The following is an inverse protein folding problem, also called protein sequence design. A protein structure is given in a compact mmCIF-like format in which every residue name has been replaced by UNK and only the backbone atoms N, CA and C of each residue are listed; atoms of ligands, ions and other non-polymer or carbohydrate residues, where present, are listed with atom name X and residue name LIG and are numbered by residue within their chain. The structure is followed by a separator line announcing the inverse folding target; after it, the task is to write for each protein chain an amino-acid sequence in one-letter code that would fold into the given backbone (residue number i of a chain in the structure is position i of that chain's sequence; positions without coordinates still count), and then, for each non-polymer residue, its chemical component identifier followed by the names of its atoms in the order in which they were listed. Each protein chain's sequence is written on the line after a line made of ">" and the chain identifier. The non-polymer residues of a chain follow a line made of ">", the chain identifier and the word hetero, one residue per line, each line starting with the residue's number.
data_IF_648786356725
#
_entry.id   IF_648786356725
#
_cell.length_a   1.000
_cell.length_b   1.000
_cell.length_c   1.000
_cell.angle_alpha   90.00
_cell.angle_beta   90.00
_cell.angle_gamma   90.00
#
_symmetry.space_group_name_H-M   'P 1'
#
loop_
_entity.id
_entity.type
_entity.pdbx_description
1 polymer ?
#
# COMPACT_ATOMS: atom_id res chain seq x y z
N UNK A 1 19.11 -1.72 -15.52
CA UNK A 1 17.57 -1.39 -15.61
C UNK A 1 16.57 -2.24 -15.56
N UNK A 2 15.99 -1.98 -14.40
CA UNK A 2 15.68 -2.89 -13.64
C UNK A 2 14.04 -3.70 -14.32
N UNK A 3 13.45 -4.62 -14.56
CA UNK A 3 12.57 -5.18 -15.51
C UNK A 3 11.32 -5.25 -15.01
N UNK A 4 10.28 -4.43 -15.42
CA UNK A 4 8.73 -4.84 -14.10
C UNK A 4 7.68 -5.85 -14.85
N UNK A 5 8.20 -7.09 -14.31
CA UNK A 5 6.89 -7.79 -14.60
C UNK A 5 5.64 -8.12 -14.28
N UNK A 6 4.55 -8.08 -15.30
CA UNK A 6 3.65 -7.62 -15.11
C UNK A 6 2.90 -9.42 -15.32
N UNK A 7 1.98 -9.62 -14.24
CA UNK A 7 1.73 -11.21 -14.02
C UNK A 7 -0.40 -11.10 -14.10
N UNK A 8 -0.81 -11.41 -15.40
CA UNK A 8 -1.84 -10.75 -15.90
C UNK A 8 -2.87 -12.22 -15.02
N UNK A 9 -3.90 -11.93 -13.88
CA UNK A 9 -4.76 -12.97 -13.23
C UNK A 9 -5.87 -12.31 -13.95
N UNK A 10 -6.32 -12.91 -14.55
CA UNK A 10 -7.88 -12.62 -15.74
C UNK A 10 -7.96 -11.29 -15.93
N UNK A 11 -8.59 -11.06 -17.61
CA UNK A 11 -8.72 -10.24 -18.28
C UNK A 11 -10.56 -9.67 -17.74
N UNK A 12 -10.44 -8.86 -17.21
CA UNK A 12 -11.82 -7.78 -17.33
C UNK A 12 -12.08 -7.07 -18.43
N UNK A 13 -13.01 -7.27 -19.09
CA UNK A 13 -13.02 -5.93 -20.12
C UNK A 13 -13.26 -4.98 -20.25
N UNK A 14 -12.40 -4.34 -20.47
CA UNK A 14 -11.71 -2.51 -20.32
C UNK A 14 -11.65 -2.33 -19.10
N UNK A 15 -10.72 -2.62 -17.74
CA UNK A 15 -10.83 -2.10 -16.75
C UNK A 15 -10.35 -1.20 -16.58
N UNK A 16 -10.46 -0.02 -16.15
CA UNK A 16 -10.13 1.69 -15.95
C UNK A 16 -9.01 1.67 -14.68
N UNK A 17 -7.97 2.09 -15.07
CA UNK A 17 -6.94 2.09 -14.48
C UNK A 17 -7.44 2.52 -12.78
N UNK A 18 -6.77 1.69 -11.95
CA UNK A 18 -7.10 2.46 -10.18
C UNK A 18 -6.14 3.14 -9.58
N UNK A 19 -4.55 2.75 -10.33
CA UNK A 19 -3.41 3.79 -9.94
C UNK A 19 -2.72 3.80 -11.33
N UNK A 20 -2.78 4.80 -11.83
CA UNK A 20 -1.60 5.69 -12.38
C UNK A 20 -0.54 6.43 -12.22
N UNK A 21 0.82 6.35 -12.43
CA UNK A 21 2.28 6.51 -12.33
C UNK A 21 2.28 7.28 -13.52
N UNK A 22 2.16 8.56 -13.84
CA UNK A 22 2.64 9.09 -15.12
C UNK A 22 3.89 10.35 -15.06
N UNK A 23 5.03 9.76 -16.01
CA UNK A 23 6.25 10.52 -16.27
C UNK A 23 6.80 10.92 -14.57
N UNK A 24 6.86 9.74 -13.56
CA UNK A 24 7.27 10.19 -12.25
C UNK A 24 9.15 9.79 -12.20
N UNK A 25 9.83 11.76 -11.87
CA UNK A 25 11.03 11.66 -11.55
C UNK A 25 11.02 11.83 -10.07
N UNK A 26 12.26 11.88 -9.49
CA UNK A 26 12.23 11.58 -8.32
C UNK A 26 13.92 11.92 -8.20
N UNK A 27 14.80 13.06 -7.33
CA UNK A 27 15.89 12.64 -7.14
C UNK A 27 16.20 12.96 -5.30
N UNK A 28 17.14 12.27 -4.71
CA UNK A 28 17.62 12.57 -3.36
C UNK A 28 19.04 13.37 -3.57
N UNK A 29 19.05 15.05 -3.39
CA UNK A 29 20.21 15.63 -3.98
C UNK A 29 20.46 15.63 -5.40
N UNK A 30 21.98 15.12 -5.37
CA UNK A 30 22.11 14.81 -6.51
C UNK A 30 22.09 13.52 -7.66
N UNK A 31 21.73 12.42 -6.44
CA UNK A 31 21.13 11.26 -6.90
C UNK A 31 19.85 11.34 -7.64
N UNK A 32 19.93 11.10 -8.87
CA UNK A 32 18.57 10.41 -9.54
C UNK A 32 17.85 9.28 -9.04
N UNK A 33 16.95 8.94 -8.59
CA UNK A 33 16.52 7.81 -8.15
C UNK A 33 15.32 6.53 -8.75
N UNK A 34 14.68 7.87 -9.34
CA UNK A 34 13.44 7.53 -10.42
C UNK A 34 13.59 8.79 -12.11
N UNK A 35 13.26 7.94 -13.02
CA UNK A 35 13.64 8.50 -14.26
C UNK A 35 12.34 8.44 -15.39
N UNK A 36 11.72 9.17 -15.39
CA UNK A 36 10.65 9.38 -15.70
C UNK A 36 9.58 7.66 -16.41
N UNK A 37 9.29 7.26 -14.91
CA UNK A 37 8.65 6.38 -14.78
C UNK A 37 7.36 5.97 -14.97
N UNK A 38 6.99 5.26 -15.99
CA UNK A 38 5.00 5.77 -16.14
C UNK A 38 4.66 4.21 -16.26
N UNK A 39 3.49 3.73 -15.58
CA UNK A 39 3.19 2.63 -15.04
C UNK A 39 1.28 2.75 -14.42
N UNK A 40 0.36 1.61 -14.78
CA UNK A 40 -1.25 1.90 -14.81
C UNK A 40 -0.93 0.24 -13.64
N UNK A 41 -1.97 0.50 -13.08
CA UNK A 41 -2.52 -0.60 -12.27
C UNK A 41 -3.99 -0.66 -12.28
N UNK A 42 -4.66 -1.96 -13.10
CA UNK A 42 -6.12 -1.86 -13.54
C UNK A 42 -6.82 -2.97 -12.07
N UNK A 43 -7.90 -2.62 -11.99
CA UNK A 43 -8.89 -3.19 -11.38
C UNK A 43 -8.81 -4.89 -11.14
N UNK A 44 -8.77 -5.32 -10.47
CA UNK A 44 -8.63 -6.58 -10.11
C UNK A 44 -6.62 -7.34 -10.86
N UNK A 45 -5.99 -6.48 -11.08
CA UNK A 45 -4.93 -6.73 -11.47
C UNK A 45 -3.42 -7.13 -10.27
N UNK A 46 -2.90 -7.85 -10.13
CA UNK A 46 -1.37 -7.81 -9.30
C UNK A 46 -0.07 -7.39 -10.31
N UNK A 47 0.45 -6.56 -9.79
CA UNK A 47 1.56 -5.94 -10.13
C UNK A 47 3.15 -6.35 -9.13
N UNK A 48 3.70 -6.78 -9.65
CA UNK A 48 5.14 -7.06 -9.14
C UNK A 48 5.96 -6.14 -9.91
N UNK A 49 7.21 -5.81 -9.24
CA UNK A 49 8.72 -4.94 -9.36
C UNK A 49 9.47 -5.83 -8.50
N UNK A 50 9.91 -6.29 -9.70
CA UNK A 50 11.64 -7.22 -9.36
C UNK A 50 12.45 -6.18 -9.97
N UNK A 51 13.85 -6.59 -9.62
CA UNK A 51 15.26 -5.75 -9.70
C UNK A 51 15.75 -5.56 -8.60
N UNK A 52 17.12 -5.18 -8.61
CA UNK A 52 18.10 -5.12 -7.22
C UNK A 52 17.90 -4.11 -6.21
N UNK A 53 18.33 -4.15 -5.03
CA UNK A 53 18.55 -3.12 -3.74
C UNK A 53 18.48 -2.22 -4.83
N UNK A 54 18.08 -0.71 -3.99
CA UNK A 54 18.37 0.09 -4.44
C UNK A 54 18.12 1.02 -5.52
N UNK A 55 17.19 0.54 -6.48
CA UNK A 55 16.59 0.41 -7.88
C UNK A 55 15.55 1.62 -7.77
N UNK A 56 14.93 2.07 -6.49
CA UNK A 56 13.78 2.72 -6.52
C UNK A 56 12.25 2.15 -6.47
N UNK A 57 12.52 0.49 -6.08
CA UNK A 57 11.11 0.05 -5.77
C UNK A 57 10.17 0.31 -4.43
N UNK A 58 11.23 0.50 -3.33
CA UNK A 58 10.67 0.97 -2.19
C UNK A 58 9.81 2.43 -2.37
N UNK A 59 10.84 2.91 -3.15
CA UNK A 59 10.90 4.47 -3.49
C UNK A 59 8.94 4.59 -4.16
N UNK A 60 8.69 4.02 -5.15
CA UNK A 60 7.70 3.73 -5.58
C UNK A 60 6.81 3.74 -4.60
N UNK A 61 6.81 2.60 -3.68
CA UNK A 61 5.82 2.77 -2.96
C UNK A 61 5.20 3.38 -1.89
N UNK A 62 6.47 4.52 -1.57
CA UNK A 62 6.29 5.43 -0.65
C UNK A 62 5.62 6.78 -1.78
N UNK A 63 5.92 6.91 -2.76
CA UNK A 63 5.50 8.13 -3.80
C UNK A 63 3.36 7.50 -3.82
N UNK A 64 3.09 6.26 -3.96
CA UNK A 64 1.77 5.61 -4.28
C UNK A 64 1.04 6.07 -2.54
N UNK A 65 1.70 5.66 -1.59
CA UNK A 65 1.28 5.60 -0.29
C UNK A 65 1.20 7.00 0.31
N UNK A 66 1.87 8.09 -0.64
CA UNK A 66 2.10 9.70 -0.37
C UNK A 66 3.30 9.80 0.70
N UNK A 67 4.16 8.87 1.17
CA UNK A 67 4.82 9.37 2.20
C UNK A 67 6.32 10.33 1.93
N UNK A 68 6.27 10.29 0.61
CA UNK A 68 7.03 10.91 -0.36
C UNK A 68 5.98 11.58 -1.46
N UNK A 69 6.98 12.66 -1.97
CA UNK A 69 6.61 13.28 -3.28
C UNK A 69 7.75 13.29 -4.57
N UNK A 70 6.67 13.25 -5.92
CA UNK A 70 7.47 13.06 -7.17
C UNK A 70 7.97 14.86 -6.91
N UNK A 71 9.36 14.75 -7.80
CA UNK A 71 10.03 15.98 -8.11
C UNK A 71 9.07 16.71 -9.63
N UNK A 72 8.77 15.70 -10.46
CA UNK A 72 8.11 15.72 -11.83
C UNK A 72 7.19 14.58 -11.77
N UNK A 73 5.64 14.99 -12.17
CA UNK A 73 4.65 14.14 -13.19
C UNK A 73 3.70 13.78 -12.07
N UNK A 74 2.70 12.59 -12.23
CA UNK A 74 1.50 12.59 -11.34
C UNK A 74 0.87 11.50 -11.03
N UNK A 75 0.61 11.16 -10.05
CA UNK A 75 0.05 9.92 -9.60
C UNK A 75 -1.41 9.98 -9.04
N UNK A 76 -2.42 9.25 -9.95
CA UNK A 76 -3.89 9.01 -9.96
C UNK A 76 -4.33 7.84 -9.51
N UNK A 77 -5.24 7.65 -8.60
CA UNK A 77 -6.13 6.99 -8.54
C UNK A 77 -7.48 7.53 -8.47
N UNK A 78 -7.60 6.35 -9.34
CA UNK A 78 -9.24 6.42 -9.81
C UNK A 78 -9.63 7.71 -11.19
N UNK A 79 -8.20 7.88 -11.69
CA UNK A 79 -8.38 9.07 -12.15
C UNK A 79 -8.37 10.14 -11.52
N UNK A 80 -8.25 10.60 -10.34
CA UNK A 80 -7.73 11.85 -9.26
C UNK A 80 -6.81 11.85 -9.38
N UNK A 81 -5.68 13.04 -9.55
CA UNK A 81 -4.51 13.51 -9.32
C UNK A 81 -4.37 13.39 -7.70
N UNK A 82 -3.58 12.20 -6.93
CA UNK A 82 -3.07 12.58 -5.56
C UNK A 82 -1.98 12.95 -5.16
N UNK A 83 -1.13 13.40 -5.79
CA UNK A 83 0.65 13.72 -5.59
C UNK A 83 0.08 14.64 -4.49
N UNK A 84 -0.56 15.52 -3.87
CA UNK A 84 -0.85 16.52 -2.70
C UNK A 84 -1.29 15.76 -1.76
N UNK A 85 -2.28 15.06 -1.69
CA UNK A 85 -2.61 14.00 -0.85
C UNK A 85 -1.73 13.09 0.06
N UNK A 86 -2.11 13.75 1.26
CA UNK A 86 -1.16 13.16 2.63
C UNK A 86 -1.30 11.60 2.70
N UNK A 87 -0.93 11.00 3.66
CA UNK A 87 -0.94 9.42 3.38
C UNK A 87 -2.50 9.29 4.16
N UNK A 88 -3.28 9.84 4.56
CA UNK A 88 -4.62 9.26 5.42
C UNK A 88 -5.14 10.24 4.59
N UNK A 89 -5.23 10.57 3.87
CA UNK A 89 -6.22 11.37 2.74
C UNK A 89 -6.37 9.96 1.54
N UNK A 90 -5.15 9.37 1.30
CA UNK A 90 -5.17 8.56 0.40
C UNK A 90 -5.93 7.12 1.02
N UNK A 91 -5.44 6.70 2.37
CA UNK A 91 -6.03 5.36 2.76
C UNK A 91 -6.88 5.51 3.25
N UNK A 92 -8.27 6.84 3.70
CA UNK A 92 -9.25 7.16 4.16
C UNK A 92 -10.23 7.13 2.87
N UNK A 93 -10.03 7.62 1.35
CA UNK A 93 -10.52 8.32 0.47
C UNK A 93 -10.07 7.16 -0.30
N UNK A 94 -9.18 6.20 -0.97
CA UNK A 94 -9.36 6.03 -2.13
C UNK A 94 -9.27 4.23 -1.26
N UNK A 95 -9.23 3.84 0.19
CA UNK A 95 -8.88 2.56 0.77
C UNK A 95 -8.03 1.69 0.58
N UNK A 96 -6.71 2.46 0.08
CA UNK A 96 -5.52 1.60 0.16
C UNK A 96 -4.83 0.98 1.62
N UNK A 97 -4.92 0.04 1.72
CA UNK A 97 -3.94 -0.94 2.83
C UNK A 97 -2.19 -0.89 1.87
N UNK A 98 -1.65 -0.82 3.16
CA UNK A 98 0.05 -0.77 3.40
C UNK A 98 0.54 -1.72 3.77
N UNK A 99 1.56 -2.83 3.84
CA UNK A 99 2.01 -3.76 4.77
C UNK A 99 3.62 -3.23 4.50
N UNK A 100 3.85 -2.69 5.15
CA UNK A 100 5.27 -2.58 5.26
C UNK A 100 6.39 -3.63 5.19
N UNK A 101 7.38 -3.38 5.02
CA UNK A 101 8.80 -4.51 5.08
C UNK A 101 8.68 -4.95 6.59
N UNK A 102 9.02 -4.25 7.35
CA UNK A 102 9.40 -4.37 8.93
C UNK A 102 8.73 -3.25 9.49
N UNK A 103 8.35 -3.91 10.64
CA UNK A 103 7.33 -3.20 11.53
C UNK A 103 5.73 -2.84 11.20
N UNK A 104 5.09 -2.22 11.47
CA UNK A 104 3.71 -2.04 11.12
C UNK A 104 2.89 -2.50 12.62
N UNK A 105 3.52 -2.82 13.40
CA UNK A 105 2.69 -3.24 14.90
C UNK A 105 3.74 -3.00 15.99
N UNK A 106 2.75 -2.66 17.54
CA UNK A 106 3.53 -2.73 18.26
C UNK A 106 3.83 -3.72 19.23
N UNK A 107 5.56 -3.52 19.32
CA UNK A 107 6.61 -4.82 19.30
C UNK A 107 6.18 -5.44 21.09
N UNK A 108 5.51 -4.38 21.71
CA UNK A 108 4.77 -4.70 23.19
C UNK A 108 4.29 -4.83 23.71
N UNK A 109 2.91 -5.69 21.93
CA UNK A 109 1.39 -5.95 22.30
C UNK A 109 1.34 -7.11 22.12
N UNK A 110 1.13 -7.97 22.48
CA UNK A 110 0.42 -9.31 21.85
C UNK A 110 -0.23 -9.06 20.52
N UNK A 111 -0.54 -10.51 19.78
CA UNK A 111 -1.25 -10.00 18.70
C UNK A 111 -2.83 -10.02 18.56
N UNK A 112 -3.01 -10.29 19.52
CA UNK A 112 -4.77 -10.01 20.04
C UNK A 112 -4.31 -8.23 20.38
N UNK A 113 -3.62 -7.77 21.34
CA UNK A 113 -3.75 -6.43 21.81
C UNK A 113 -3.50 -5.04 20.48
N UNK A 114 -2.62 -5.87 19.58
CA UNK A 114 -2.49 -5.34 18.53
C UNK A 114 -3.41 -4.80 17.50
N UNK A 115 -4.32 -6.07 17.51
CA UNK A 115 -5.45 -6.19 16.77
C UNK A 115 -6.63 -5.41 17.46
N UNK A 116 -6.54 -5.10 18.33
CA UNK A 116 -7.38 -4.36 19.37
C UNK A 116 -7.51 -3.12 19.23
N UNK A 117 -5.94 -2.46 19.57
CA UNK A 117 -5.68 -1.22 19.25
C UNK A 117 -6.21 -0.25 17.84
N UNK A 118 -5.84 -1.40 16.41
CA UNK A 118 -6.01 -0.96 14.91
C UNK A 118 -7.60 -1.26 15.17
N UNK A 119 -8.25 -1.88 15.37
CA UNK A 119 -9.41 -2.01 15.19
C UNK A 119 -10.25 -0.89 16.23
N UNK A 120 -9.58 -0.38 17.47
CA UNK A 120 -10.41 0.87 18.23
C UNK A 120 -10.19 2.48 17.17
N UNK A 121 -9.27 2.01 16.53
CA UNK A 121 -9.10 3.19 15.93
C UNK A 121 -10.08 3.36 13.99
N UNK A 122 -10.17 1.91 13.57
CA UNK A 122 -10.45 1.86 12.22
C UNK A 122 -12.23 1.70 12.25
N UNK A 123 -12.58 0.87 13.28
CA UNK A 123 -14.15 0.61 13.35
C UNK A 123 -14.60 1.60 14.18
N UNK A 124 -15.43 2.00 13.84
CA UNK A 124 -16.63 3.36 13.97
C UNK A 124 -17.54 2.47 14.75
N UNK A 125 -18.26 1.33 14.70
CA UNK A 125 -19.02 0.82 15.09
C UNK A 125 -18.53 -0.07 16.38
N UNK A 126 -18.31 0.35 17.79
CA UNK A 126 -17.69 -0.07 18.90
C UNK A 126 -17.56 -1.68 19.15
N UNK A 127 -19.23 -2.16 19.06
CA UNK A 127 -19.89 -3.25 19.17
C UNK A 127 -19.49 -4.16 18.36
N UNK A 128 -18.67 -3.99 17.15
CA UNK A 128 -18.83 -5.09 16.02
C UNK A 128 -17.34 -5.52 16.41
N UNK A 129 -16.46 -4.68 17.01
CA UNK A 129 -14.73 -5.03 17.29
C UNK A 129 -14.16 -6.28 17.72
N UNK A 130 -15.32 -6.71 18.88
CA UNK A 130 -14.86 -8.30 18.96
C UNK A 130 -15.08 -9.31 18.24
N UNK A 131 -16.47 -9.35 17.35
CA UNK A 131 -16.66 -10.35 16.12
C UNK A 131 -15.24 -9.44 15.28
N UNK A 132 -15.12 -8.52 14.93
CA UNK A 132 -14.43 -8.22 13.93
C UNK A 132 -12.65 -8.91 13.56
N UNK A 133 -12.58 -9.37 15.37
CA UNK A 133 -10.98 -9.67 15.54
C UNK A 133 -11.11 -11.09 16.00
N UNK A 134 -12.17 -11.81 16.31
CA UNK A 134 -12.31 -13.05 16.20
C UNK A 134 -12.96 -13.89 14.78
N UNK A 135 -13.38 -12.88 13.95
CA UNK A 135 -13.35 -13.02 12.54
C UNK A 135 -11.88 -13.27 11.67
N UNK A 136 -11.21 -12.84 12.31
CA UNK A 136 -9.73 -12.57 11.12
C UNK A 136 -8.92 -13.31 12.23
N UNK A 137 -8.80 -13.77 13.43
CA UNK A 137 -8.46 -15.05 14.25
C UNK A 137 -8.37 -15.98 13.49
N UNK A 138 -9.53 -16.47 13.46
CA UNK A 138 -10.01 -17.48 12.92
C UNK A 138 -10.03 -18.10 11.35
N UNK A 139 -9.71 -16.39 10.76
CA UNK A 139 -9.47 -16.78 9.58
C UNK A 139 -8.11 -16.98 8.59
N UNK A 140 -7.44 -16.52 9.75
CA UNK A 140 -6.11 -16.81 9.37
C UNK A 140 -5.45 -17.89 10.51
N UNK A 141 -6.15 -18.50 11.33
CA UNK A 141 -5.29 -19.52 12.41
C UNK A 141 -4.99 -19.05 13.15
N UNK A 142 -4.91 -18.32 14.05
CA UNK A 142 -3.68 -17.31 14.80
C UNK A 142 -4.52 -17.40 16.16
N UNK A 143 -5.74 -18.60 16.55
CA UNK A 143 -5.80 -19.09 17.67
C UNK A 143 -4.02 -19.23 18.79
N UNK A 144 -3.16 -19.85 18.17
CA UNK A 144 -2.39 -20.67 19.09
C UNK A 144 -1.43 -19.43 19.10
N UNK A 145 -1.50 -18.25 18.50
CA UNK A 145 -0.42 -17.47 18.61
C UNK A 145 -1.00 -16.26 19.21
N UNK A 146 -2.27 -15.72 19.81
CA UNK A 146 -3.40 -14.63 20.04
C UNK A 146 -2.66 -14.09 20.78
N UNK A 147 -1.79 -14.70 22.04
CA UNK A 147 -1.30 -13.85 23.41
C UNK A 147 0.41 -13.73 23.62
N UNK A 148 0.62 -14.42 22.21
CA UNK A 148 2.32 -13.99 22.08
C UNK A 148 2.36 -12.82 21.37
N UNK A 149 3.68 -11.91 22.10
CA UNK A 149 4.20 -10.75 21.55
C UNK A 149 5.20 -10.75 20.36
#
# INVERSE_FOLDING_TARGET
>A
MGVIKKFRIKSFKNPQPIISLENISLSFGNRKILDNISFKINQGQILGMLGPNGVGKSTIFNLITGLIKPDYGKIKFDGANVVDYPIYLRTTKFKIGYVPQYGGYFSDLTLLENLKAIAEIVIVDKNLIHHKIDQLIAKFELDAIRDIK
#
